data_IF_684703003192
#
_entry.id   IF_684703003192
#
_cell.length_a   1.000
_cell.length_b   1.000
_cell.length_c   1.000
_cell.angle_alpha   90.00
_cell.angle_beta   90.00
_cell.angle_gamma   90.00
#
_symmetry.space_group_name_H-M   'P 1'
#
loop_
_entity.id
_entity.type
_entity.pdbx_description
1 polymer ?
#
# COMPACT_ATOMS: atom_id res chain seq x y z
N UNK A 1 -33.94 -28.40 21.96
CA UNK A 1 -32.61 -28.75 21.52
C UNK A 1 -32.63 -28.73 19.97
N UNK A 2 -33.39 -29.35 19.61
CA UNK A 2 -33.47 -29.62 17.76
C UNK A 2 -33.54 -28.14 16.92
N UNK A 3 -34.68 -26.95 17.84
CA UNK A 3 -35.16 -26.03 17.34
C UNK A 3 -34.03 -24.81 17.25
N UNK A 4 -32.73 -24.91 18.53
CA UNK A 4 -32.08 -24.47 18.82
C UNK A 4 -30.88 -24.25 17.59
N UNK A 5 -30.54 -25.70 17.08
CA UNK A 5 -29.88 -26.40 15.98
C UNK A 5 -29.60 -25.66 14.78
N UNK A 6 -30.82 -26.18 14.74
CA UNK A 6 -31.24 -25.73 13.24
C UNK A 6 -31.39 -23.90 13.13
N UNK A 7 -31.60 -23.22 14.20
CA UNK A 7 -31.34 -21.81 13.73
C UNK A 7 -30.24 -21.59 14.23
N UNK A 8 -29.28 -22.07 14.83
CA UNK A 8 -27.58 -21.68 14.67
C UNK A 8 -27.07 -22.29 13.33
N UNK A 9 -27.29 -22.89 12.96
CA UNK A 9 -27.14 -23.36 11.38
C UNK A 9 -27.77 -22.52 10.22
N UNK A 10 -29.17 -22.17 10.41
CA UNK A 10 -29.19 -20.98 9.49
C UNK A 10 -28.69 -19.51 9.50
N UNK A 11 -27.91 -19.64 10.83
CA UNK A 11 -27.43 -17.80 11.10
C UNK A 11 -25.98 -18.27 10.35
N UNK A 12 -25.10 -19.07 10.36
CA UNK A 12 -24.01 -19.50 10.00
C UNK A 12 -23.99 -19.31 8.43
N UNK A 13 -25.11 -20.25 8.24
CA UNK A 13 -25.10 -20.18 6.24
C UNK A 13 -24.98 -18.52 6.05
N UNK A 14 -26.02 -18.33 6.58
CA UNK A 14 -26.45 -16.53 6.00
C UNK A 14 -25.02 -15.79 6.37
N UNK A 15 -24.23 -16.20 7.19
CA UNK A 15 -23.34 -15.56 7.49
C UNK A 15 -22.33 -15.77 6.43
N UNK A 16 -21.85 -17.12 6.27
CA UNK A 16 -20.99 -17.82 5.14
C UNK A 16 -21.40 -17.29 3.86
N UNK A 17 -22.46 -17.21 3.52
CA UNK A 17 -23.48 -16.98 2.19
C UNK A 17 -22.80 -15.23 2.16
N UNK A 18 -22.90 -14.40 2.99
CA UNK A 18 -22.42 -12.93 2.40
C UNK A 18 -21.15 -12.74 2.79
N UNK A 19 -19.86 -13.27 1.56
CA UNK A 19 -18.67 -13.00 1.60
C UNK A 19 -18.33 -11.77 1.87
N UNK A 20 -19.05 -10.75 2.31
CA UNK A 20 -18.29 -9.56 2.39
C UNK A 20 -18.05 -9.49 4.38
N UNK A 21 -19.37 -9.54 4.89
CA UNK A 21 -19.83 -10.04 6.38
C UNK A 21 -18.93 -10.60 7.05
N UNK A 22 -18.87 -12.05 6.10
CA UNK A 22 -18.20 -13.20 6.25
C UNK A 22 -16.55 -12.61 6.72
N UNK A 23 -16.09 -12.32 5.74
CA UNK A 23 -14.35 -11.82 5.63
C UNK A 23 -14.09 -10.75 6.95
N UNK A 24 -15.28 -10.29 7.07
CA UNK A 24 -15.02 -8.82 8.07
C UNK A 24 -15.38 -8.87 9.67
N UNK A 25 -16.15 -10.30 9.30
CA UNK A 25 -16.72 -11.04 10.69
C UNK A 25 -15.09 -11.85 11.65
N UNK A 26 -15.37 -12.63 10.23
CA UNK A 26 -14.32 -13.93 10.86
C UNK A 26 -12.67 -13.70 10.56
N UNK A 27 -12.48 -12.51 9.78
CA UNK A 27 -11.15 -12.08 9.16
C UNK A 27 -10.47 -10.34 9.16
N UNK A 28 -11.05 -10.08 10.25
CA UNK A 28 -11.05 -8.33 10.73
C UNK A 28 -9.32 -8.35 10.69
N UNK A 29 -8.56 -8.98 11.13
CA UNK A 29 -6.87 -8.50 10.93
C UNK A 29 -6.32 -8.70 9.56
N UNK A 30 -6.88 -9.52 8.68
CA UNK A 30 -6.72 -9.72 7.15
C UNK A 30 -7.20 -8.35 6.38
N UNK A 31 -7.98 -7.93 6.77
CA UNK A 31 -8.53 -6.47 6.32
C UNK A 31 -7.72 -5.29 6.67
N UNK A 32 -7.07 -5.32 7.96
CA UNK A 32 -6.93 -4.39 8.39
C UNK A 32 -4.98 -4.18 8.05
N UNK A 33 -4.45 -5.33 7.79
CA UNK A 33 -3.21 -6.14 7.30
C UNK A 33 -3.43 -5.52 5.58
N UNK A 34 -4.35 -5.69 4.92
CA UNK A 34 -4.58 -5.36 3.48
C UNK A 34 -4.39 -3.56 3.90
N UNK A 35 -5.32 -3.24 4.22
CA UNK A 35 -5.05 -2.03 4.53
C UNK A 35 -3.73 -1.20 4.32
N UNK A 36 -3.26 -1.99 5.56
CA UNK A 36 -1.85 -1.29 5.70
C UNK A 36 -0.60 -1.82 4.63
N UNK A 37 -0.92 -2.60 3.87
CA UNK A 37 0.43 -3.04 2.66
C UNK A 37 -0.31 -2.11 1.40
N UNK A 38 -1.57 -1.51 1.36
CA UNK A 38 -1.81 -0.21 0.57
C UNK A 38 -1.17 1.18 0.48
N UNK A 39 -1.05 1.24 2.54
CA UNK A 39 0.22 2.34 2.87
C UNK A 39 0.50 2.31 2.26
N UNK A 40 1.86 1.18 3.04
CA UNK A 40 2.81 0.65 2.45
C UNK A 40 3.29 1.09 1.18
N UNK A 41 2.53 0.46 0.35
CA UNK A 41 2.62 0.63 -1.40
C UNK A 41 2.45 1.77 -2.07
N UNK A 42 1.97 2.96 -1.34
CA UNK A 42 1.54 4.28 -1.58
C UNK A 42 3.34 5.24 -1.17
N UNK A 43 3.35 4.35 0.43
CA UNK A 43 5.10 5.34 0.82
C UNK A 43 5.93 5.10 -0.28
N UNK A 44 6.14 3.77 -0.78
CA UNK A 44 7.05 3.25 -1.18
C UNK A 44 7.02 3.78 -2.54
N UNK A 45 5.78 3.84 -3.19
CA UNK A 45 5.93 4.86 -4.14
C UNK A 45 6.43 6.31 -4.50
N UNK A 46 6.09 7.09 -3.40
CA UNK A 46 6.39 7.78 -3.07
C UNK A 46 8.01 8.76 -3.31
N UNK A 47 8.65 7.63 -1.86
CA UNK A 47 10.02 7.87 -2.14
C UNK A 47 10.53 7.42 -2.97
N UNK A 48 10.02 6.36 -4.00
CA UNK A 48 10.42 6.02 -5.18
C UNK A 48 10.95 7.53 -6.42
N UNK A 49 9.54 8.36 -6.41
CA UNK A 49 9.03 9.65 -7.26
C UNK A 49 10.42 10.08 -6.44
N UNK A 50 10.41 10.78 -5.49
CA UNK A 50 11.47 11.39 -4.42
C UNK A 50 12.87 11.04 -5.00
N UNK A 51 13.00 9.92 -4.71
CA UNK A 51 14.76 9.35 -5.32
C UNK A 51 14.97 10.04 -6.23
N UNK A 52 13.61 9.87 -7.37
CA UNK A 52 14.00 9.99 -9.13
C UNK A 52 13.90 11.19 -9.34
N UNK A 53 13.70 12.03 -8.68
CA UNK A 53 13.90 13.70 -8.45
C UNK A 53 15.24 13.91 -8.10
N UNK A 54 15.24 13.42 -7.26
CA UNK A 54 16.97 13.89 -6.39
C UNK A 54 18.04 13.21 -7.16
N UNK A 55 17.81 12.58 -8.28
CA UNK A 55 18.77 12.15 -8.82
C UNK A 55 18.87 12.92 -10.16
N UNK A 56 17.73 13.82 -10.47
CA UNK A 56 17.94 14.36 -11.45
C UNK A 56 18.71 15.97 -11.29
N UNK A 57 18.26 16.09 -10.34
CA UNK A 57 18.51 17.38 -9.11
C UNK A 57 20.25 17.56 -8.92
N UNK A 58 20.79 16.31 -8.71
CA UNK A 58 22.21 15.85 -8.54
C UNK A 58 23.26 16.05 -10.36
N UNK A 59 22.41 15.13 -11.13
CA UNK A 59 22.85 15.20 -12.69
C UNK A 59 23.02 16.79 -12.69
N UNK A 60 22.35 18.07 -12.67
CA UNK A 60 21.55 18.98 -12.93
C UNK A 60 23.24 19.92 -12.77
N UNK A 61 23.26 19.66 -11.24
CA UNK A 61 23.98 20.12 -10.32
C UNK A 61 25.80 20.23 -10.65
N UNK A 62 25.64 18.66 -11.23
CA UNK A 62 27.31 18.29 -11.79
C UNK A 62 26.98 18.94 -12.95
N UNK A 63 26.37 18.89 -14.01
CA UNK A 63 26.34 19.67 -15.21
C UNK A 63 26.95 20.94 -15.35
N UNK A 64 26.40 21.95 -14.52
CA UNK A 64 26.30 22.84 -14.14
C UNK A 64 28.34 23.07 -13.34
N UNK A 65 28.13 21.89 -12.44
CA UNK A 65 29.62 22.36 -12.33
C UNK A 65 30.92 22.36 -13.20
N UNK A 66 30.53 20.96 -13.91
CA UNK A 66 31.54 20.94 -14.97
C UNK A 66 31.38 22.50 -16.08
N UNK A 67 30.30 22.89 -16.44
CA UNK A 67 30.50 23.52 -17.17
C UNK A 67 31.34 24.97 -17.14
N UNK A 68 30.97 25.58 -15.61
CA UNK A 68 31.64 26.75 -14.99
C UNK A 68 33.28 26.63 -14.81
N UNK A 69 33.59 25.12 -14.62
CA UNK A 69 35.05 24.29 -14.45
C UNK A 69 35.83 24.81 -15.89
N UNK A 70 34.91 24.15 -17.09
CA UNK A 70 35.44 25.12 -18.39
C UNK A 70 35.48 26.26 -18.79
N UNK A 71 34.02 26.77 -18.25
CA UNK A 71 34.50 28.64 -18.08
C UNK A 71 36.21 29.25 -17.86
N UNK A 72 36.33 28.65 -16.75
CA UNK A 72 37.63 29.28 -15.57
C UNK A 72 39.05 29.07 -16.24
N UNK A 73 38.52 27.63 -17.02
CA UNK A 73 39.80 27.28 -17.99
C UNK A 73 40.42 28.17 -19.27
N UNK A 74 39.51 28.64 -19.93
CA UNK A 74 39.45 29.12 -21.69
C UNK A 74 39.70 31.35 -20.68
#
# INVERSE_FOLDING_TARGET
MKSNFDNQKKEILDLINDETKFKQTCFPNALELEKSFQEIEEKIKKTQECDQEFEKWIQTGEDFIEVELERGMN
#
